data_IF_002678189991
#
_entry.id   IF_002678189991
#
_cell.length_a   1.000
_cell.length_b   1.000
_cell.length_c   1.000
_cell.angle_alpha   90.00
_cell.angle_beta   90.00
_cell.angle_gamma   90.00
#
_symmetry.space_group_name_H-M   'P 1'
#
loop_
_entity.id
_entity.type
_entity.pdbx_description
1 polymer ?
#
# COMPACT_ATOMS: atom_id res chain seq x y z
N UNK A 1 -24.93 -17.94 1.76
CA UNK A 1 -23.73 -17.82 2.40
C UNK A 1 -23.33 -16.73 2.90
N UNK A 2 -23.05 -16.77 4.48
CA UNK A 2 -22.82 -15.98 5.13
C UNK A 2 -21.87 -16.01 5.45
N UNK A 3 -20.96 -14.40 4.61
CA UNK A 3 -19.52 -14.73 4.95
C UNK A 3 -19.37 -14.11 6.45
N UNK A 4 -18.44 -15.33 7.26
CA UNK A 4 -18.15 -14.87 8.05
C UNK A 4 -16.79 -13.71 8.17
N UNK A 5 -16.74 -12.68 8.33
CA UNK A 5 -15.60 -11.88 8.49
C UNK A 5 -15.05 -11.92 9.68
N UNK A 6 -14.06 -12.14 9.71
CA UNK A 6 -12.97 -12.43 10.63
C UNK A 6 -13.31 -11.49 12.09
N UNK A 7 -13.62 -11.65 13.50
CA UNK A 7 -14.36 -10.59 14.50
C UNK A 7 -13.33 -9.34 14.38
N UNK A 8 -11.77 -9.54 13.74
CA UNK A 8 -10.97 -8.26 13.83
C UNK A 8 -10.98 -7.37 13.06
N UNK A 9 -12.77 -7.33 11.99
CA UNK A 9 -12.84 -6.24 11.06
C UNK A 9 -14.62 -5.69 11.40
N UNK A 10 -14.57 -6.26 12.94
CA UNK A 10 -15.72 -5.28 13.37
C UNK A 10 -16.73 -4.13 12.51
N UNK A 11 -17.55 -4.08 11.71
CA UNK A 11 -17.84 -2.71 11.18
C UNK A 11 -17.78 -2.17 12.26
N UNK A 12 -17.77 -1.15 12.98
CA UNK A 12 -17.60 -0.38 14.07
C UNK A 12 -19.44 0.52 13.80
N UNK A 13 -20.69 -0.02 14.56
CA UNK A 13 -21.62 0.16 14.26
C UNK A 13 -21.99 1.71 14.20
N UNK A 14 -22.40 2.22 12.87
CA UNK A 14 -22.78 3.41 12.16
C UNK A 14 -23.00 4.32 13.58
N UNK A 15 -24.11 3.89 13.74
CA UNK A 15 -24.63 4.57 15.30
C UNK A 15 -23.81 4.67 16.15
N UNK A 16 -22.83 4.22 16.36
CA UNK A 16 -21.62 4.28 17.84
C UNK A 16 -20.67 5.52 16.91
N UNK A 17 -20.29 5.48 15.75
CA UNK A 17 -19.41 6.93 14.87
C UNK A 17 -20.10 7.83 14.92
N UNK A 18 -19.67 8.66 16.44
CA UNK A 18 -20.05 9.73 16.41
C UNK A 18 -19.41 11.11 15.48
N UNK A 19 -20.27 11.20 14.92
CA UNK A 19 -19.75 12.35 13.78
C UNK A 19 -19.85 13.67 14.78
N UNK A 20 -17.91 13.60 14.83
CA UNK A 20 -17.57 15.16 15.55
C UNK A 20 -16.29 14.33 16.14
N UNK A 21 -16.11 13.47 15.94
CA UNK A 21 -14.69 12.79 16.51
C UNK A 21 -14.37 12.71 17.85
N UNK A 22 -15.23 12.87 18.71
CA UNK A 22 -15.07 12.45 20.02
C UNK A 22 -14.57 11.20 20.37
N UNK A 23 -15.24 9.99 19.52
CA UNK A 23 -15.73 8.68 19.57
C UNK A 23 -13.66 8.10 19.88
N UNK A 24 -12.84 9.21 18.83
CA UNK A 24 -11.56 8.34 18.61
C UNK A 24 -10.82 9.17 19.76
N UNK A 25 -11.22 9.96 20.93
CA UNK A 25 -10.19 11.35 21.28
C UNK A 25 -9.53 9.89 22.45
N UNK A 26 -8.34 9.82 22.31
CA UNK A 26 -7.69 9.02 22.78
C UNK A 26 -7.12 7.46 22.13
N UNK A 27 -7.78 7.08 21.19
CA UNK A 27 -7.50 6.14 20.59
C UNK A 27 -5.89 6.55 19.63
N UNK A 28 -5.10 5.07 20.17
CA UNK A 28 -3.94 4.86 18.74
C UNK A 28 -4.41 3.95 17.64
N UNK A 29 -4.95 4.62 17.00
CA UNK A 29 -4.94 3.18 15.56
C UNK A 29 -3.69 3.09 14.80
N UNK A 30 -3.41 2.21 14.84
CA UNK A 30 -2.09 1.52 14.17
C UNK A 30 -2.73 0.03 13.25
N UNK A 31 -3.84 0.26 12.67
CA UNK A 31 -4.23 -0.63 11.77
C UNK A 31 -3.50 -0.67 10.21
N UNK A 32 -3.28 0.64 10.42
CA UNK A 32 -3.33 1.18 8.42
C UNK A 32 -2.96 2.26 8.48
N UNK A 33 -2.24 2.75 7.73
CA UNK A 33 -2.28 4.25 7.24
C UNK A 33 -3.19 4.78 6.10
N UNK A 34 -4.21 3.94 6.33
CA UNK A 34 -5.47 3.77 5.32
C UNK A 34 -6.58 4.61 6.30
N UNK A 35 -6.10 4.36 7.37
CA UNK A 35 -6.98 5.42 8.23
C UNK A 35 -6.82 6.48 8.43
N UNK A 36 -5.73 7.16 8.06
CA UNK A 36 -5.07 8.76 8.07
C UNK A 36 -6.30 9.48 7.87
N UNK A 37 -6.46 10.88 8.19
CA UNK A 37 -7.42 11.96 8.07
C UNK A 37 -7.25 13.04 7.40
N UNK A 38 -7.88 13.81 6.36
CA UNK A 38 -7.11 14.89 5.69
C UNK A 38 -7.09 16.29 6.89
N UNK A 39 -5.67 16.56 6.86
CA UNK A 39 -5.17 17.47 7.53
C UNK A 39 -6.74 18.59 7.34
N UNK A 40 -6.78 19.66 8.11
CA UNK A 40 -7.35 21.23 8.42
C UNK A 40 -6.91 22.22 6.83
N UNK A 41 -5.52 22.04 6.50
CA UNK A 41 -5.19 22.17 5.22
C UNK A 41 -5.68 21.84 4.13
N UNK A 42 -5.63 20.06 4.14
CA UNK A 42 -6.55 19.73 2.99
C UNK A 42 -7.82 19.74 3.09
N UNK A 43 -8.74 20.26 3.69
CA UNK A 43 -10.14 20.32 3.93
C UNK A 43 -10.08 21.69 3.26
N UNK A 44 -9.73 22.76 3.97
CA UNK A 44 -9.89 23.79 3.03
C UNK A 44 -9.88 24.08 1.64
N UNK A 45 -8.45 22.94 1.12
CA UNK A 45 -8.11 23.23 -0.32
C UNK A 45 -9.52 22.35 -0.88
N UNK A 46 -9.97 21.12 -0.51
CA UNK A 46 -11.42 20.65 -0.92
C UNK A 46 -12.34 21.62 -0.77
N UNK A 47 -12.66 22.28 -0.02
CA UNK A 47 -13.67 23.01 -0.20
C UNK A 47 -13.81 24.24 -1.27
N UNK A 48 -12.47 24.91 -1.48
CA UNK A 48 -11.66 25.67 -2.10
C UNK A 48 -11.65 25.65 -3.62
N UNK A 49 -11.33 24.12 -3.94
CA UNK A 49 -11.19 23.45 -5.05
C UNK A 49 -11.59 24.22 -6.09
N UNK A 50 -10.73 24.85 -7.36
CA UNK A 50 -11.08 24.94 -8.50
C UNK A 50 -11.42 23.55 -9.38
N UNK A 51 -12.71 23.83 -9.94
CA UNK A 51 -13.17 22.11 -10.81
C UNK A 51 -13.35 22.09 -11.75
N UNK A 52 -13.56 21.33 -12.81
CA UNK A 52 -14.34 21.38 -14.25
C UNK A 52 -14.54 19.96 -14.38
N UNK A 53 -15.27 19.71 -15.77
CA UNK A 53 -15.32 18.03 -15.58
C UNK A 53 -14.13 17.43 -16.38
N UNK A 54 -13.22 16.20 -15.33
CA UNK A 54 -12.27 15.49 -16.00
C UNK A 54 -12.57 14.40 -17.15
N UNK A 55 -13.90 14.35 -17.48
CA UNK A 55 -13.97 13.60 -18.62
C UNK A 55 -13.78 14.65 -19.28
N UNK A 56 -13.79 15.84 -19.58
CA UNK A 56 -13.67 16.42 -21.14
C UNK A 56 -12.02 16.83 -20.57
N UNK A 57 -11.27 16.69 -19.50
CA UNK A 57 -9.78 17.52 -19.41
C UNK A 57 -10.04 18.84 -18.89
N UNK A 58 -11.06 19.19 -18.61
CA UNK A 58 -11.33 20.78 -18.06
C UNK A 58 -11.21 21.33 -16.30
N UNK A 59 -11.21 19.61 -15.38
CA UNK A 59 -10.89 19.94 -14.05
C UNK A 59 -9.09 20.64 -14.14
N UNK A 60 -8.90 22.12 -13.41
CA UNK A 60 -7.53 22.70 -13.78
C UNK A 60 -7.16 21.91 -12.50
N UNK A 61 -7.88 21.30 -10.88
CA UNK A 61 -6.75 21.26 -10.15
C UNK A 61 -6.93 19.59 -10.38
N UNK A 62 -7.11 18.69 -10.85
CA UNK A 62 -6.85 17.33 -11.75
C UNK A 62 -5.66 17.16 -12.36
N UNK A 63 -5.85 18.10 -13.53
CA UNK A 63 -4.44 18.33 -14.28
C UNK A 63 -3.29 19.22 -13.92
N UNK A 64 -3.38 19.65 -12.68
CA UNK A 64 -2.59 20.13 -11.95
C UNK A 64 -2.03 18.84 -11.26
N UNK A 65 -2.22 18.22 -10.67
CA UNK A 65 -2.11 16.96 -9.58
C UNK A 65 -1.39 16.18 -10.95
N UNK A 66 -2.32 15.72 -11.95
CA UNK A 66 -1.62 14.74 -12.71
C UNK A 66 -0.16 14.90 -13.67
N UNK A 67 -0.09 16.49 -13.95
CA UNK A 67 1.05 17.14 -14.18
C UNK A 67 2.12 17.38 -13.30
N UNK A 68 1.97 17.28 -12.20
CA UNK A 68 2.61 17.33 -10.72
C UNK A 68 3.33 15.53 -10.46
N UNK A 69 2.52 14.92 -10.65
CA UNK A 69 2.73 13.31 -10.71
C UNK A 69 3.55 12.81 -11.70
N UNK A 70 3.67 13.51 -12.64
CA UNK A 70 3.95 12.48 -13.83
C UNK A 70 5.37 13.45 -13.55
N UNK A 71 5.79 14.69 -13.46
CA UNK A 71 6.78 15.54 -12.81
C UNK A 71 7.64 14.98 -11.76
N UNK A 72 7.59 14.60 -10.90
CA UNK A 72 7.58 13.99 -9.78
C UNK A 72 8.45 12.39 -9.99
N UNK A 73 7.97 11.80 -10.95
CA UNK A 73 7.74 10.42 -11.47
C UNK A 73 9.01 10.02 -12.24
N UNK A 74 9.26 11.83 -13.02
CA UNK A 74 10.04 11.61 -14.39
C UNK A 74 9.25 10.38 -15.51
N UNK A 75 8.11 10.52 -15.18
CA UNK A 75 7.15 9.93 -16.53
C UNK A 75 6.81 11.00 -17.05
N UNK A 76 6.05 10.75 -18.44
CA UNK A 76 5.59 11.53 -19.55
C UNK A 76 4.30 11.98 -19.52
N UNK A 77 3.62 11.35 -18.83
CA UNK A 77 2.16 11.81 -17.92
C UNK A 77 1.81 10.77 -16.82
N UNK A 78 0.45 11.02 -15.78
CA UNK A 78 0.03 10.65 -14.85
C UNK A 78 -1.84 10.46 -15.08
N UNK A 79 -2.24 9.68 -14.29
CA UNK A 79 -3.62 9.84 -14.23
C UNK A 79 -4.46 9.64 -13.30
N UNK A 80 -4.99 10.55 -12.74
CA UNK A 80 -5.42 10.41 -11.16
C UNK A 80 -6.89 8.90 -11.22
N UNK A 81 -6.85 7.98 -10.39
CA UNK A 81 -8.09 6.94 -9.87
C UNK A 81 -8.05 6.78 -8.71
N UNK A 82 -9.62 6.60 -8.21
CA UNK A 82 -10.42 6.55 -7.23
C UNK A 82 -9.72 5.94 -6.69
N UNK A 83 -9.02 4.75 -6.74
CA UNK A 83 -8.44 3.36 -5.90
C UNK A 83 -7.10 3.08 -6.52
N UNK A 84 -6.23 2.65 -5.44
CA UNK A 84 -4.83 1.95 -5.74
C UNK A 84 -4.92 0.27 -6.88
N UNK A 85 -6.20 -0.29 -6.36
CA UNK A 85 -7.07 -1.57 -7.05
C UNK A 85 -6.98 -1.07 -8.20
N UNK A 86 -7.69 -0.02 -8.48
CA UNK A 86 -8.64 0.40 -9.65
C UNK A 86 -6.99 0.53 -10.57
N UNK A 87 -6.08 0.95 -10.05
CA UNK A 87 -4.74 1.56 -10.68
C UNK A 87 -3.69 0.52 -11.05
N UNK A 88 -4.14 -0.57 -10.28
CA UNK A 88 -3.03 -1.65 -10.91
C UNK A 88 -3.85 -2.64 -11.90
N UNK A 89 -5.03 -2.79 -11.51
CA UNK A 89 -6.17 -3.45 -12.31
C UNK A 89 -5.80 -2.87 -13.64
N UNK A 90 -5.87 -1.49 -14.30
CA UNK A 90 -5.91 -0.83 -15.17
C UNK A 90 -4.38 -1.16 -15.93
N UNK A 91 -3.11 -1.29 -15.16
CA UNK A 91 -1.65 -1.45 -15.48
C UNK A 91 -1.94 -2.80 -15.77
N UNK A 92 -2.40 -3.51 -15.12
CA UNK A 92 -2.51 -5.09 -15.73
C UNK A 92 -2.86 -5.59 -16.94
N UNK A 93 -4.21 -4.65 -16.98
CA UNK A 93 -5.30 -4.72 -18.21
C UNK A 93 -4.62 -4.47 -19.48
N UNK A 94 -3.70 -2.91 -19.53
CA UNK A 94 -3.05 -2.52 -20.65
C UNK A 94 -1.86 -3.05 -21.11
N UNK A 95 -1.02 -3.84 -20.24
CA UNK A 95 0.31 -5.03 -20.72
C UNK A 95 -0.03 -6.23 -20.95
N UNK A 96 -1.45 -6.96 -20.98
CA UNK A 96 -1.84 -8.21 -20.86
C UNK A 96 -3.16 -8.33 -21.73
N UNK A 97 -2.92 -9.97 -22.04
CA UNK A 97 -4.22 -10.04 -22.96
C UNK A 97 -4.95 -11.30 -21.84
N UNK A 98 -6.02 -11.61 -22.23
CA UNK A 98 -6.50 -12.66 -21.83
C UNK A 98 -5.75 -13.86 -22.40
N UNK A 99 -5.68 -14.44 -21.30
CA UNK A 99 -4.71 -16.44 -21.45
C UNK A 99 -3.37 -16.06 -21.24
N UNK A 100 -2.73 -14.52 -20.74
CA UNK A 100 -1.71 -14.22 -20.29
C UNK A 100 -1.59 -14.67 -19.24
N UNK A 101 -0.03 -14.44 -18.33
CA UNK A 101 0.57 -15.14 -17.29
C UNK A 101 1.08 -13.52 -16.94
N UNK A 102 1.50 -13.60 -15.25
CA UNK A 102 1.38 -12.15 -14.20
C UNK A 102 2.61 -12.56 -13.53
N UNK A 103 3.64 -12.03 -13.38
CA UNK A 103 4.18 -13.18 -12.50
C UNK A 103 4.11 -12.23 -11.27
N UNK A 104 4.15 -11.90 -10.15
CA UNK A 104 3.74 -11.40 -8.89
C UNK A 104 4.61 -12.53 -8.05
N UNK A 105 5.37 -11.67 -6.87
CA UNK A 105 5.37 -12.26 -5.32
C UNK A 105 4.31 -12.95 -4.29
N UNK A 106 3.97 -13.97 -3.91
CA UNK A 106 3.28 -14.69 -3.21
C UNK A 106 2.23 -13.77 -2.29
N UNK A 107 2.91 -12.92 -1.18
CA UNK A 107 2.23 -12.19 -0.53
C UNK A 107 2.07 -10.37 -1.27
N UNK A 108 2.24 -10.65 -2.52
CA UNK A 108 1.91 -9.51 -2.85
C UNK A 108 -0.11 -8.99 -3.14
N UNK A 109 0.01 -7.34 -3.02
CA UNK A 109 -1.31 -6.91 -3.07
C UNK A 109 -2.18 -7.78 -4.19
N UNK A 110 -1.36 -7.72 -5.34
CA UNK A 110 -2.08 -7.68 -6.65
C UNK A 110 -2.64 -9.58 -6.57
N UNK A 111 -1.82 -10.26 -5.90
CA UNK A 111 -2.04 -11.64 -5.59
C UNK A 111 -3.15 -11.78 -4.35
N UNK A 112 -3.46 -11.10 -3.14
CA UNK A 112 -4.12 -11.57 -2.33
C UNK A 112 -4.74 -10.93 -2.22
N UNK A 113 -5.08 -9.54 -2.09
CA UNK A 113 -6.24 -8.30 -1.47
C UNK A 113 -7.00 -7.38 -3.16
N UNK A 114 -7.01 -8.31 -3.83
CA UNK A 114 -7.46 -7.70 -5.12
C UNK A 114 -8.82 -8.38 -5.78
N UNK A 115 -9.30 -8.74 -5.00
CA UNK A 115 -10.35 -9.98 -5.38
C UNK A 115 -9.88 -10.99 -6.17
N UNK A 116 -9.31 -11.40 -7.10
CA UNK A 116 -8.89 -11.71 -7.82
C UNK A 116 -9.02 -10.96 -9.17
N UNK A 117 -8.95 -9.79 -8.76
CA UNK A 117 -9.71 -8.72 -10.25
C UNK A 117 -8.46 -9.15 -11.51
N UNK A 118 -6.82 -9.41 -11.54
CA UNK A 118 -6.21 -9.63 -12.39
C UNK A 118 -6.85 -11.09 -13.20
N UNK A 119 -7.99 -11.99 -12.67
CA UNK A 119 -8.42 -13.09 -13.54
C UNK A 119 -9.83 -12.69 -14.10
N UNK A 120 -10.25 -11.83 -12.95
CA UNK A 120 -11.94 -12.01 -13.42
C UNK A 120 -12.13 -10.87 -14.07
N UNK A 121 -11.71 -9.56 -14.10
CA UNK A 121 -11.70 -8.79 -15.32
C UNK A 121 -10.41 -8.71 -16.03
N UNK A 122 -9.14 -8.66 -16.15
CA UNK A 122 -7.95 -8.55 -16.53
C UNK A 122 -8.33 -10.08 -17.55
N UNK A 123 -8.29 -11.31 -16.97
CA UNK A 123 -8.53 -12.45 -17.85
C UNK A 123 -6.75 -12.78 -17.85
N UNK A 124 -5.92 -12.43 -16.78
CA UNK A 124 -4.79 -12.79 -16.67
C UNK A 124 -4.65 -14.24 -15.60
N UNK A 125 -3.65 -15.13 -15.62
CA UNK A 125 -3.49 -16.24 -15.04
C UNK A 125 -2.26 -15.29 -13.78
N UNK A 126 -2.32 -15.10 -11.95
CA UNK A 126 -1.21 -14.87 -11.68
C UNK A 126 0.15 -16.29 -11.97
N UNK A 127 0.86 -16.15 -11.48
CA UNK A 127 2.48 -16.49 -11.87
C UNK A 127 2.93 -16.44 -10.60
N UNK A 128 2.75 -16.88 -9.49
CA UNK A 128 3.32 -16.67 -8.08
C UNK A 128 4.64 -17.18 -8.43
N UNK A 129 5.48 -16.74 -7.73
CA UNK A 129 6.88 -16.91 -7.38
C UNK A 129 7.63 -16.53 -6.05
N UNK A 130 8.20 -17.12 -5.09
CA UNK A 130 8.50 -16.71 -3.69
C UNK A 130 10.19 -15.62 -3.72
N UNK A 131 9.79 -14.70 -2.86
CA UNK A 131 11.23 -14.19 -2.58
C UNK A 131 11.21 -13.92 -1.29
N UNK A 132 12.94 -13.98 -1.08
CA UNK A 132 13.15 -13.95 0.41
C UNK A 132 12.43 -12.43 1.16
N UNK A 133 11.79 -12.20 2.11
CA UNK A 133 11.26 -11.00 2.66
C UNK A 133 10.41 -10.63 1.39
N UNK A 134 9.73 -10.90 0.31
CA UNK A 134 9.39 -10.12 -0.16
C UNK A 134 9.47 -9.37 -1.38
N UNK A 135 10.91 -9.64 -2.06
CA UNK A 135 11.63 -8.98 -2.60
C UNK A 135 11.90 -10.66 -3.77
N UNK A 136 11.68 -10.42 -4.61
CA UNK A 136 11.90 -11.26 -5.77
C UNK A 136 13.40 -10.84 -6.99
N UNK A 137 14.59 -11.75 -6.96
CA UNK A 137 15.44 -12.02 -7.83
C UNK A 137 14.97 -12.16 -9.17
N UNK A 138 16.19 -11.68 -10.25
CA UNK A 138 15.68 -12.21 -11.35
C UNK A 138 16.04 -13.65 -11.52
N UNK A 139 16.62 -13.90 -10.51
CA UNK A 139 17.10 -15.79 -11.00
C UNK A 139 15.61 -16.58 -10.22
N UNK A 140 14.90 -15.93 -9.54
CA UNK A 140 13.43 -16.51 -9.04
C UNK A 140 12.65 -16.39 -10.01
N UNK A 141 12.45 -14.84 -10.69
CA UNK A 141 11.48 -14.47 -11.70
C UNK A 141 11.91 -15.58 -12.82
N UNK A 142 13.00 -15.25 -12.71
CA UNK A 142 13.46 -16.56 -14.62
C UNK A 142 13.04 -18.18 -14.65
N UNK A 143 12.83 -18.96 -13.25
CA UNK A 143 12.01 -19.94 -13.47
C UNK A 143 10.77 -20.33 -13.47
N UNK A 144 9.88 -19.00 -13.35
CA UNK A 144 8.70 -19.37 -13.44
C UNK A 144 8.33 -18.76 -14.57
N UNK A 145 8.74 -18.30 -15.53
CA UNK A 145 8.62 -17.82 -17.04
C UNK A 145 8.37 -18.97 -17.97
N UNK A 146 7.49 -18.70 -18.80
CA UNK A 146 6.88 -19.94 -19.73
C UNK A 146 8.00 -20.04 -20.52
N UNK A 147 8.01 -20.86 -21.21
CA UNK A 147 8.95 -20.68 -22.82
C UNK A 147 7.44 -20.23 -24.04
N UNK A 148 8.52 -19.71 -25.05
CA UNK A 148 7.16 -19.21 -26.21
C UNK A 148 6.83 -20.83 -26.84
N UNK A 149 5.77 -21.05 -26.16
CA UNK A 149 5.57 -22.74 -27.24
C UNK A 149 3.81 -22.63 -27.10
N UNK A 150 3.37 -22.62 -28.69
CA UNK A 150 2.08 -21.91 -28.46
C UNK A 150 0.64 -23.20 -28.06
N UNK A 151 0.89 -23.81 -27.57
CA UNK A 151 0.39 -24.50 -26.37
C UNK A 151 0.26 -23.94 -24.54
N UNK A 152 0.91 -22.97 -24.42
CA UNK A 152 1.21 -22.46 -23.19
C UNK A 152 0.98 -21.03 -23.08
N UNK A 153 0.41 -21.28 -21.75
CA UNK A 153 0.30 -19.66 -21.49
C UNK A 153 1.13 -18.55 -21.48
N UNK A 154 1.08 -17.45 -22.25
CA UNK A 154 2.53 -16.39 -22.23
C UNK A 154 2.97 -15.53 -21.53
N UNK A 155 4.19 -15.53 -20.43
CA UNK A 155 4.06 -14.94 -19.37
C UNK A 155 3.77 -13.19 -20.07
N UNK A 156 3.45 -12.11 -19.89
CA UNK A 156 3.32 -10.79 -20.61
C UNK A 156 3.80 -9.49 -19.37
N UNK A 157 3.55 -9.83 -18.15
CA UNK A 157 4.08 -9.22 -17.04
C UNK A 157 4.42 -9.33 -15.88
N UNK A 158 5.37 -8.68 -14.87
CA UNK A 158 5.78 -8.59 -13.81
C UNK A 158 5.70 -7.96 -13.30
N UNK A 159 5.07 -8.01 -12.46
CA UNK A 159 4.18 -6.82 -10.96
C UNK A 159 5.37 -7.08 -9.28
N UNK A 160 5.87 -5.89 -9.53
CA UNK A 160 6.55 -5.52 -8.10
C UNK A 160 6.10 -5.16 -7.14
N UNK A 161 5.95 -4.86 -5.97
CA UNK A 161 5.29 -4.46 -5.00
C UNK A 161 6.67 -3.59 -4.06
N UNK A 162 6.78 -2.26 -3.91
CA UNK A 162 6.98 -1.34 -3.46
C UNK A 162 6.65 -0.15 -2.45
N UNK A 163 6.42 -0.54 -1.07
CA UNK A 163 7.03 -1.06 0.23
C UNK A 163 6.36 -2.46 -0.10
N UNK A 164 6.60 -4.12 0.24
CA UNK A 164 6.11 -5.12 0.60
C UNK A 164 5.48 -5.33 1.47
N UNK A 165 3.85 -5.15 1.50
CA UNK A 165 2.99 -4.71 2.60
C UNK A 165 2.82 -6.14 3.39
N UNK A 166 2.44 -7.19 2.79
CA UNK A 166 2.86 -8.16 3.77
C UNK A 166 4.34 -8.88 4.40
N UNK A 167 5.23 -7.82 3.38
CA UNK A 167 6.67 -8.81 3.72
C UNK A 167 7.00 -7.95 5.19
N UNK A 168 6.41 -7.07 5.80
CA UNK A 168 6.91 -6.02 6.92
C UNK A 168 7.06 -4.77 6.43
N UNK A 169 6.54 -4.12 5.07
CA UNK A 169 7.19 -3.22 5.00
C UNK A 169 8.60 -2.82 4.10
N UNK A 170 9.16 -4.28 3.51
CA UNK A 170 10.40 -4.45 2.83
C UNK A 170 10.43 -3.75 1.95
N UNK A 171 11.50 -3.01 1.71
CA UNK A 171 12.17 -2.36 0.63
C UNK A 171 12.62 -2.86 -0.71
N UNK A 172 12.44 -2.65 -1.89
CA UNK A 172 13.31 -3.40 -3.33
C UNK A 172 14.62 -2.10 -3.18
N UNK A 173 15.67 -2.77 -3.30
CA UNK A 173 16.94 -1.73 -3.72
C UNK A 173 16.44 -1.42 -5.59
N UNK A 174 17.16 -0.17 -5.30
CA UNK A 174 16.67 0.24 -6.82
C UNK A 174 17.20 -0.08 -8.01
N UNK A 175 18.76 -0.92 -7.43
CA UNK A 175 19.86 -1.63 -8.54
C UNK A 175 18.86 -3.00 -8.93
N UNK A 176 17.89 -3.70 -7.62
CA UNK A 176 17.15 -4.72 -7.93
C UNK A 176 16.13 -4.73 -8.90
N UNK A 177 15.42 -3.56 -8.99
CA UNK A 177 14.00 -3.06 -9.38
C UNK A 177 15.02 -3.05 -11.08
N UNK A 178 16.07 -2.67 -11.77
CA UNK A 178 16.83 -1.67 -12.56
C UNK A 178 16.92 -2.97 -13.59
N UNK A 179 17.70 -4.23 -12.44
CA UNK A 179 18.18 -5.78 -12.82
C UNK A 179 16.99 -5.95 -13.03
N UNK A 180 15.54 -6.19 -12.66
CA UNK A 180 14.68 -7.10 -13.16
C UNK A 180 14.37 -6.51 -13.97
N UNK A 181 13.96 -5.31 -14.84
CA UNK A 181 13.67 -4.25 -15.51
C UNK A 181 14.68 -4.73 -17.14
N UNK A 182 15.86 -4.46 -16.75
CA UNK A 182 16.78 -4.96 -17.81
C UNK A 182 16.67 -6.15 -18.41
N UNK A 183 16.63 -7.38 -17.57
CA UNK A 183 16.43 -8.51 -18.24
C UNK A 183 15.09 -8.87 -18.70
N UNK A 184 13.78 -8.24 -18.23
CA UNK A 184 12.62 -8.27 -18.62
C UNK A 184 12.32 -8.02 -19.97
N UNK A 185 12.59 -6.57 -20.11
CA UNK A 185 12.63 -5.81 -21.51
C UNK A 185 13.27 -6.88 -22.33
N UNK A 186 14.80 -7.83 -21.84
CA UNK A 186 15.28 -8.04 -23.15
C UNK A 186 14.62 -9.64 -23.84
N UNK A 187 13.88 -9.73 -22.84
CA UNK A 187 12.33 -10.52 -23.19
C UNK A 187 11.35 -10.57 -23.84
N UNK A 188 11.15 -9.03 -23.99
CA UNK A 188 10.15 -8.76 -24.55
C UNK A 188 8.83 -8.44 -23.27
N UNK A 189 9.26 -8.88 -21.94
CA UNK A 189 8.35 -8.35 -21.10
C UNK A 189 8.08 -7.20 -20.32
N UNK A 190 6.84 -6.72 -19.61
CA UNK A 190 6.52 -5.51 -19.36
C UNK A 190 7.14 -5.52 -17.94
N UNK A 191 7.06 -4.75 -16.90
CA UNK A 191 7.56 -4.42 -15.96
C UNK A 191 6.87 -3.43 -15.21
N UNK A 192 5.39 -3.72 -14.28
CA UNK A 192 4.58 -3.00 -13.70
C UNK A 192 5.14 -2.73 -11.96
N UNK A 193 5.06 -1.36 -11.53
CA UNK A 193 5.52 -1.22 -10.58
C UNK A 193 4.50 -1.01 -9.57
N UNK A 194 3.74 -1.34 -8.49
CA UNK A 194 2.70 -1.30 -7.59
C UNK A 194 3.43 -0.38 -6.16
N UNK A 195 3.47 0.85 -6.31
CA UNK A 195 4.19 1.21 -5.73
C UNK A 195 3.43 2.23 -4.45
N UNK A 196 2.20 1.67 -3.75
CA UNK A 196 1.52 2.19 -2.82
C UNK A 196 1.58 2.93 -1.66
N UNK A 197 3.13 2.34 -1.52
CA UNK A 197 3.79 2.89 -0.64
C UNK A 197 5.72 3.45 -1.37
N UNK A 198 5.69 3.47 -2.27
CA UNK A 198 6.42 4.24 -2.89
C UNK A 198 7.50 5.71 -2.42
N UNK A 199 7.00 6.46 -1.81
CA UNK A 199 7.52 7.52 -0.85
C UNK A 199 8.24 7.00 0.15
N UNK A 200 7.52 5.80 0.86
CA UNK A 200 8.05 5.59 2.35
C UNK A 200 9.38 4.78 1.66
N UNK A 201 9.66 3.80 0.46
CA UNK A 201 10.57 3.25 -0.19
C UNK A 201 11.58 4.09 -0.24
N UNK A 202 11.42 5.24 -0.72
CA UNK A 202 12.26 6.64 -1.42
C UNK A 202 12.83 7.08 0.08
N UNK A 203 12.28 7.44 1.02
CA UNK A 203 12.34 7.55 2.35
C UNK A 203 13.31 6.71 3.22
N UNK A 204 12.99 5.65 3.01
CA UNK A 204 13.87 4.34 3.43
C UNK A 204 15.34 4.12 2.43
N UNK A 205 15.29 4.54 1.43
CA UNK A 205 17.20 4.90 0.78
C UNK A 205 17.73 5.90 0.94
N UNK A 206 16.86 6.83 0.92
CA UNK A 206 17.12 8.27 0.82
C UNK A 206 17.37 8.34 -0.71
N UNK A 207 16.77 7.73 -1.33
CA UNK A 207 16.35 7.79 -3.31
C UNK A 207 15.38 9.05 -3.26
N UNK A 208 14.91 9.41 -4.81
CA UNK A 208 13.96 10.19 -5.21
C UNK A 208 12.94 9.00 -6.33
N UNK A 209 11.67 9.06 -6.16
CA UNK A 209 10.92 8.30 -6.72
C UNK A 209 11.09 8.20 -8.11
N UNK A 210 11.12 9.14 -8.80
CA UNK A 210 11.90 9.24 -10.15
C UNK A 210 13.29 8.61 -10.55
N UNK A 211 14.29 8.32 -9.66
CA UNK A 211 15.17 7.20 -9.86
C UNK A 211 14.83 5.70 -9.60
N UNK A 212 14.49 5.54 -8.56
CA UNK A 212 13.29 4.30 -8.54
C UNK A 212 12.45 3.67 -9.20
N UNK A 213 11.72 4.39 -10.26
CA UNK A 213 10.86 3.86 -10.89
C UNK A 213 11.00 3.82 -12.12
N UNK A 214 12.71 4.48 -12.65
CA UNK A 214 13.23 5.31 -14.23
C UNK A 214 12.67 4.10 -15.10
N UNK A 215 12.87 2.88 -14.83
CA UNK A 215 12.64 1.47 -15.57
C UNK A 215 11.45 1.03 -15.77
N UNK A 216 10.91 1.11 -15.17
CA UNK A 216 9.66 0.21 -14.95
C UNK A 216 8.43 0.93 -15.78
N UNK A 217 7.52 -0.19 -16.78
CA UNK A 217 7.05 0.98 -17.89
C UNK A 217 5.59 1.66 -17.33
N UNK A 218 5.42 1.25 -15.85
CA UNK A 218 4.01 1.63 -15.22
C UNK A 218 4.00 1.51 -13.87
N UNK A 219 3.94 2.72 -13.01
CA UNK A 219 4.26 2.25 -11.96
C UNK A 219 2.57 3.14 -11.25
N UNK A 220 2.22 2.56 -10.29
CA UNK A 220 0.94 2.74 -9.30
C UNK A 220 1.24 3.44 -7.83
N UNK A 221 0.62 4.00 -7.46
CA UNK A 221 1.32 5.26 -6.27
C UNK A 221 -0.19 5.44 -5.51
N UNK A 222 -0.47 5.38 -4.21
CA UNK A 222 -1.38 6.10 -3.69
C UNK A 222 -0.96 7.44 -2.83
N UNK A 223 -2.34 7.74 -2.96
CA UNK A 223 -2.30 9.17 -1.62
C UNK A 223 -2.93 9.26 -0.81
N UNK A 224 -3.84 8.04 -0.85
CA UNK A 224 -4.80 7.77 0.48
C UNK A 224 -4.19 7.06 0.97
N UNK A 225 -2.12 6.84 1.44
CA UNK A 225 -2.03 6.02 2.41
C UNK A 225 -1.21 7.04 3.44
N UNK A 226 0.45 6.49 3.60
CA UNK A 226 1.49 7.45 4.38
C UNK A 226 1.04 8.54 3.55
N UNK A 227 0.54 9.74 2.99
CA UNK A 227 0.29 10.75 2.47
C UNK A 227 -0.17 11.26 2.55
N UNK A 228 -1.50 11.04 3.44
CA UNK A 228 -2.80 11.40 4.36
C UNK A 228 -3.78 11.74 3.39
N UNK A 229 -4.08 11.96 2.15
CA UNK A 229 -5.06 11.96 1.19
C UNK A 229 -6.36 11.19 1.20
N UNK A 230 -7.37 11.86 1.50
CA UNK A 230 -8.77 11.13 2.03
C UNK A 230 -9.27 9.95 0.92
N UNK A 231 -8.69 10.15 -0.36
CA UNK A 231 -9.33 9.38 -1.31
C UNK A 231 -8.14 9.32 -2.45
N UNK A 232 -7.86 8.84 -3.01
CA UNK A 232 -7.11 8.39 -4.53
C UNK A 232 -5.61 7.94 -4.45
N UNK A 233 -5.23 7.52 -5.56
CA UNK A 233 -4.38 7.15 -6.23
C UNK A 233 -3.83 7.49 -7.77
N UNK A 234 -2.47 7.72 -7.83
CA UNK A 234 -1.70 7.59 -9.18
C UNK A 234 -1.73 6.72 -10.12
N UNK A 235 -1.63 6.56 -11.75
CA UNK A 235 -1.42 5.66 -12.30
C UNK A 235 -0.01 7.07 -13.24
N UNK A 236 0.99 6.29 -13.12
CA UNK A 236 2.07 7.13 -14.56
C UNK A 236 2.56 6.26 -15.03
N UNK A 237 2.94 7.07 -16.25
CA UNK A 237 3.90 5.88 -17.64
C UNK A 237 3.89 6.85 -19.02
N UNK A 238 4.14 6.12 -20.07
CA UNK A 238 4.22 7.05 -21.19
C UNK A 238 2.58 7.69 -21.81
N UNK A 239 3.17 8.58 -22.43
CA UNK A 239 1.80 9.20 -22.65
C UNK A 239 0.52 8.57 -23.23
N UNK A 240 1.44 7.35 -24.26
CA UNK A 240 0.27 6.55 -24.71
C UNK A 240 -0.43 5.54 -23.97
N UNK A 241 0.60 5.17 -22.76
CA UNK A 241 -0.01 4.28 -21.68
C UNK A 241 -1.01 4.99 -21.01
N UNK A 242 -1.04 6.26 -20.80
CA UNK A 242 -1.95 6.89 -19.66
C UNK A 242 -3.01 7.05 -20.90
N UNK A 243 -3.26 7.28 -22.07
CA UNK A 243 -4.15 7.51 -22.72
C UNK A 243 -5.28 5.82 -22.63
N UNK A 244 -4.48 5.13 -22.83
CA UNK A 244 -4.81 3.42 -22.97
C UNK A 244 -5.63 3.56 -21.50
N UNK A 245 -4.67 4.05 -20.37
CA UNK A 245 -5.42 4.14 -19.30
C UNK A 245 -6.87 4.74 -18.62
N UNK A 246 -6.94 6.09 -19.22
CA UNK A 246 -7.80 7.15 -19.35
C UNK A 246 -9.45 6.27 -19.90
N UNK A 247 -9.23 5.20 -20.82
CA UNK A 247 -10.31 4.31 -21.44
C UNK A 247 -10.52 3.49 -20.11
N UNK A 248 -9.85 2.73 -19.63
CA UNK A 248 -9.99 1.65 -18.37
C UNK A 248 -10.32 1.94 -17.50
N UNK A 249 -10.06 3.40 -16.85
CA UNK A 249 -10.48 3.79 -15.73
C UNK A 249 -11.96 4.14 -15.79
N UNK A 250 -12.70 4.73 -17.19
CA UNK A 250 -13.50 5.20 -17.24
C UNK A 250 -14.96 3.74 -17.41
N UNK A 251 -14.14 2.78 -18.16
CA UNK A 251 -15.00 1.54 -18.63
C UNK A 251 -14.86 1.09 -16.68
N UNK A 252 -13.72 0.93 -15.68
CA UNK A 252 -14.33 0.60 -14.50
C UNK A 252 -15.00 1.26 -13.47
N UNK A 253 -15.46 2.41 -14.13
CA UNK A 253 -16.59 3.53 -13.21
C UNK A 253 -15.83 4.58 -12.43
N UNK A 254 -14.20 4.69 -13.05
CA UNK A 254 -13.50 5.60 -12.08
C UNK A 254 -13.30 6.60 -12.99
N UNK A 255 -14.17 7.41 -14.44
CA UNK A 255 -14.46 8.09 -14.64
C UNK A 255 -15.29 9.52 -13.59
N UNK A 256 -14.91 10.24 -13.04
CA UNK A 256 -14.99 11.02 -11.97
C UNK A 256 -15.56 12.49 -12.78
N UNK A 257 -16.38 13.51 -12.40
CA UNK A 257 -16.67 14.58 -13.05
C UNK A 257 -15.90 15.71 -12.30
N UNK A 258 -16.60 16.69 -10.82
CA UNK A 258 -15.51 17.57 -10.51
C UNK A 258 -14.70 16.84 -9.75
N UNK A 259 -13.46 16.22 -10.09
CA UNK A 259 -12.80 15.56 -9.34
C UNK A 259 -11.81 16.63 -8.49
N UNK A 260 -11.62 18.00 -9.06
CA UNK A 260 -10.67 18.28 -8.17
C UNK A 260 -10.82 18.70 -6.86
N UNK A 261 -11.94 18.50 -6.30
CA UNK A 261 -12.40 18.38 -4.71
C UNK A 261 -11.45 17.49 -4.16
N UNK A 262 -11.61 16.49 -4.65
CA UNK A 262 -10.71 15.74 -4.40
C UNK A 262 -9.24 15.79 -4.71
N UNK A 263 -8.80 16.19 -6.13
CA UNK A 263 -7.02 16.26 -6.27
C UNK A 263 -6.86 17.63 -5.26
N UNK A 264 -7.39 18.56 -4.91
CA UNK A 264 -6.51 19.57 -3.98
C UNK A 264 -5.99 18.68 -2.77
N UNK A 265 -6.32 17.89 -1.89
CA UNK A 265 -6.16 17.15 -0.90
C UNK A 265 -4.87 16.56 -1.59
N UNK A 266 -4.75 15.57 -2.64
CA UNK A 266 -4.16 14.88 -3.55
C UNK A 266 -2.55 15.92 -3.70
N UNK A 267 -2.84 16.88 -4.07
CA UNK A 267 -2.00 18.07 -4.59
C UNK A 267 -1.07 18.34 -3.39
N UNK A 268 -1.60 18.38 -2.14
CA UNK A 268 -0.57 19.07 -0.66
C UNK A 268 -0.22 17.65 -0.52
N UNK A 269 -0.99 16.50 -0.15
CA UNK A 269 -0.42 15.01 -0.12
C UNK A 269 0.74 14.91 -0.69
N UNK A 270 1.00 15.19 -1.98
CA UNK A 270 2.11 14.69 -2.80
C UNK A 270 3.45 15.93 -2.53
N UNK A 271 2.97 17.17 -2.19
CA UNK A 271 3.80 18.24 -2.47
C UNK A 271 4.63 17.73 -1.20
N UNK A 272 3.55 18.12 0.08
CA UNK A 272 4.59 18.20 1.74
C UNK A 272 4.64 17.00 2.13
N UNK A 273 3.45 15.87 2.06
CA UNK A 273 3.79 14.50 2.67
C UNK A 273 5.16 13.80 2.37
N UNK A 274 5.93 13.79 1.91
CA UNK A 274 6.89 12.74 1.62
C UNK A 274 8.15 13.75 2.16
N UNK A 275 8.19 14.69 3.09
CA UNK A 275 9.07 15.42 3.71
C UNK A 275 8.78 14.85 5.24
N UNK A 276 7.92 14.29 5.62
CA UNK A 276 7.53 14.09 6.82
C UNK A 276 7.40 12.40 6.75
N UNK A 277 7.73 11.54 6.15
CA UNK A 277 7.57 10.20 6.26
C UNK A 277 8.73 9.35 7.00
N UNK A 278 10.01 10.21 7.06
CA UNK A 278 10.75 9.61 8.25
C UNK A 278 10.74 9.46 9.76
N UNK A 279 9.34 10.45 10.24
CA UNK A 279 9.24 10.61 11.49
C UNK A 279 8.19 9.42 11.51
N UNK A 280 7.32 8.46 10.89
CA UNK A 280 6.39 7.46 10.55
C UNK A 280 7.61 5.77 11.02
N UNK A 281 8.65 6.21 9.89
CA UNK A 281 10.28 5.20 10.14
C UNK A 281 10.27 5.02 11.41
N UNK A 282 10.82 6.22 12.15
CA UNK A 282 11.36 6.49 12.92
C UNK A 282 10.16 5.44 14.42
N UNK A 283 9.30 6.26 14.50
CA UNK A 283 8.12 5.83 15.23
C UNK A 283 7.58 4.05 14.55
N UNK A 284 7.63 3.68 13.93
CA UNK A 284 8.15 1.83 13.28
C UNK A 284 9.45 1.41 14.23
N UNK A 285 10.48 2.15 13.74
CA UNK A 285 11.84 1.41 14.36
C UNK A 285 11.46 1.58 16.18
N UNK A 286 11.06 2.24 16.58
CA UNK A 286 10.32 2.79 17.99
C UNK A 286 9.52 1.33 18.41
N UNK A 287 8.76 1.32 18.19
CA UNK A 287 7.47 0.18 18.29
C UNK A 287 8.62 -1.31 17.97
N UNK A 288 9.07 -1.37 16.89
CA UNK A 288 9.92 -2.98 17.00
C UNK A 288 10.94 -3.30 17.81
N UNK A 289 11.77 -2.11 18.05
CA UNK A 289 12.72 -2.20 19.49
C UNK A 289 12.07 -2.47 20.46
N UNK A 290 11.04 -2.14 21.22
CA UNK A 290 9.81 -2.10 22.22
C UNK A 290 9.26 -3.38 22.35
N UNK A 291 8.78 -3.72 21.10
CA UNK A 291 7.75 -5.14 20.88
C UNK A 291 9.00 -5.94 20.96
N UNK A 292 10.73 -6.16 20.63
CA UNK A 292 11.50 -7.12 20.65
C UNK A 292 11.89 -7.56 22.63
N UNK A 293 11.32 -6.55 23.06
CA UNK A 293 11.91 -6.53 24.81
C UNK A 293 10.64 -7.00 25.06
N UNK A 294 9.52 -7.39 24.32
CA UNK A 294 8.72 -8.18 25.39
C UNK A 294 8.67 -9.51 25.03
N UNK A 295 8.60 -10.06 26.71
CA UNK A 295 8.83 -11.49 26.52
C UNK A 295 7.81 -12.39 25.78
N UNK A 296 7.51 -13.44 24.75
CA UNK A 296 6.50 -13.76 23.97
C UNK A 296 6.05 -13.11 22.87
N UNK A 297 6.80 -12.32 22.50
CA UNK A 297 6.73 -11.58 20.93
C UNK A 297 7.84 -11.30 20.51
N UNK A 298 8.02 -11.93 19.00
CA UNK A 298 9.07 -11.71 18.25
C UNK A 298 9.48 -11.26 16.88
N UNK A 299 10.31 -10.27 16.74
CA UNK A 299 10.36 -9.59 15.70
C UNK A 299 12.04 -9.31 15.97
N UNK A 300 12.41 -9.42 14.52
CA UNK A 300 13.64 -8.92 14.28
C UNK A 300 13.61 -6.95 14.03
N UNK A 301 14.32 -5.90 14.55
CA UNK A 301 14.16 -4.81 14.29
C UNK A 301 14.75 -4.56 13.42
N UNK A 302 15.70 -5.07 12.83
CA UNK A 302 17.16 -4.31 11.83
C UNK A 302 16.09 -4.82 10.20
N UNK A 303 14.76 -5.47 10.54
CA UNK A 303 14.50 -5.70 9.00
C UNK A 303 12.47 -4.94 8.82
N UNK A 304 12.50 -3.99 10.05
CA UNK A 304 11.57 -3.16 9.89
C UNK A 304 12.32 -1.65 9.10
N UNK A 305 11.79 -1.74 7.84
CA UNK A 305 12.57 -0.38 6.96
C UNK A 305 11.81 0.81 6.35
N UNK A 306 10.44 0.59 6.95
CA UNK A 306 9.18 1.89 6.79
C UNK A 306 8.24 1.51 7.82
N UNK A 307 7.24 2.25 7.48
CA UNK A 307 6.26 2.10 8.36
C UNK A 307 5.46 1.34 9.13
N UNK A 308 5.95 0.10 8.16
CA UNK A 308 5.32 -1.29 8.94
C UNK A 308 5.77 -1.85 9.62
N UNK A 309 5.22 -2.83 10.94
CA UNK A 309 5.80 -3.94 11.77
C UNK A 309 5.03 -4.56 11.71
N UNK A 310 5.61 -5.86 11.82
CA UNK A 310 4.91 -7.12 11.44
C UNK A 310 5.47 -8.15 12.75
N UNK A 311 5.13 -8.52 13.79
CA UNK A 311 5.82 -9.66 14.78
C UNK A 311 4.68 -10.68 15.23
N UNK A 312 5.54 -11.40 15.62
CA UNK A 312 4.93 -13.16 15.97
C UNK A 312 4.76 -12.62 17.41
N UNK A 313 3.42 -13.74 17.98
CA UNK A 313 2.68 -13.18 19.22
C UNK A 313 2.57 -14.68 19.69
N UNK A 314 2.95 -15.87 19.18
CA UNK A 314 2.50 -17.65 19.35
C UNK A 314 3.24 -17.77 20.93
N UNK A 315 4.52 -17.13 20.99
CA UNK A 315 5.29 -17.43 22.51
C UNK A 315 4.28 -16.63 23.66
N UNK A 316 3.63 -16.34 23.34
CA UNK A 316 2.13 -15.24 24.66
C UNK A 316 0.90 -16.24 24.89
N UNK A 317 0.92 -17.09 23.99
CA UNK A 317 -0.07 -18.38 24.34
C UNK A 317 -1.46 -17.89 23.52
N UNK A 318 -1.25 -16.58 23.04
CA UNK A 318 -2.55 -15.90 22.38
C UNK A 318 -2.56 -15.98 20.69
N UNK A 319 -3.63 -15.90 20.31
CA UNK A 319 -3.91 -15.77 18.57
C UNK A 319 -3.14 -14.30 18.15
N UNK A 320 -3.38 -13.73 17.45
CA UNK A 320 -2.87 -12.54 16.60
C UNK A 320 -4.50 -11.73 17.14
N UNK A 321 -6.06 -12.36 16.95
CA UNK A 321 -7.70 -11.54 16.90
C UNK A 321 -6.94 -12.35 18.91
N UNK A 322 -6.86 -12.78 19.62
CA UNK A 322 -6.90 -12.26 20.76
C UNK A 322 -6.28 -11.60 21.73
N UNK A 323 -5.15 -11.05 20.65
CA UNK A 323 -4.44 -9.89 20.63
C UNK A 323 -4.76 -8.60 20.51
N UNK A 324 -5.19 -8.45 19.40
CA UNK A 324 -5.55 -7.33 18.99
C UNK A 324 -7.07 -7.01 19.96
N UNK A 325 -7.69 -7.76 20.44
CA UNK A 325 -9.18 -8.14 21.09
C UNK A 325 -8.93 -7.50 22.25
N UNK A 326 -7.90 -8.00 22.77
CA UNK A 326 -7.56 -7.85 24.44
C UNK A 326 -6.46 -5.98 24.09
N UNK A 327 -6.23 -6.16 23.62
CA UNK A 327 -5.63 -4.39 23.19
C UNK A 327 -6.63 -3.03 23.00
N UNK A 328 -7.69 -3.64 22.25
CA UNK A 328 -8.91 -2.75 21.78
C UNK A 328 -9.56 -1.60 22.81
N UNK A 329 -10.03 -2.31 23.88
CA UNK A 329 -10.36 -2.17 25.39
C UNK A 329 -9.56 -0.88 25.84
N UNK A 330 -8.16 -0.96 25.70
CA UNK A 330 -7.14 0.02 26.17
C UNK A 330 -6.86 1.07 24.94
N UNK A 331 -7.74 1.09 23.88
CA UNK A 331 -7.42 2.13 22.84
C UNK A 331 -6.45 2.18 22.11
N UNK A 332 -5.73 1.04 21.84
CA UNK A 332 -4.87 0.45 20.79
C UNK A 332 -5.45 -0.31 20.24
N UNK A 333 -5.18 -0.32 18.69
CA UNK A 333 -5.86 -0.52 17.83
C UNK A 333 -4.96 -1.62 16.47
N UNK A 334 -4.83 -2.70 16.43
CA UNK A 334 -3.60 -3.00 15.82
C UNK A 334 -4.36 -4.03 14.82
N UNK A 335 -3.74 -4.96 13.81
CA UNK A 335 -4.20 -5.78 12.50
C UNK A 335 -3.61 -7.01 12.55
N UNK A 336 -4.91 -8.36 13.40
CA UNK A 336 -4.71 -8.84 12.86
C UNK A 336 -4.32 -9.91 11.02
N UNK A 337 -2.69 -10.24 10.52
CA UNK A 337 -2.67 -10.79 9.41
C UNK A 337 -2.64 -11.80 9.49
N UNK A 338 -2.22 -13.19 10.53
CA UNK A 338 -2.45 -14.73 9.94
C UNK A 338 -2.54 -14.87 11.75
N UNK A 339 -2.65 -16.26 12.00
CA UNK A 339 -3.36 -16.93 13.47
C UNK A 339 -2.10 -15.92 14.29
N UNK A 340 -0.93 -15.97 14.58
CA UNK A 340 -0.11 -15.72 15.49
C UNK A 340 0.63 -14.26 15.10
N UNK A 341 0.00 -13.80 13.69
CA UNK A 341 1.05 -12.60 13.08
C UNK A 341 0.11 -11.09 13.55
N UNK A 342 0.59 -10.41 13.61
CA UNK A 342 -0.09 -8.88 13.96
C UNK A 342 0.90 -8.06 13.11
N UNK A 343 -0.09 -7.21 12.38
CA UNK A 343 1.05 -5.90 12.15
C UNK A 343 0.32 -4.45 12.48
N UNK A 344 1.13 -3.97 12.95
CA UNK A 344 1.00 -2.17 13.24
C UNK A 344 1.51 -1.57 11.79
N UNK A 345 1.19 -0.48 11.84
CA UNK A 345 1.78 0.77 10.78
C UNK A 345 1.95 1.93 11.58
N UNK A 346 2.83 2.71 11.35
CA UNK A 346 2.60 4.06 11.89
C UNK A 346 2.56 5.06 10.82
N UNK A 347 1.78 6.28 10.83
CA UNK A 347 1.15 7.53 9.93
C UNK A 347 1.45 8.88 10.67
N UNK A 348 0.58 9.77 9.52
CA UNK A 348 0.99 10.95 10.56
C UNK A 348 0.04 11.25 11.71
N UNK A 349 -1.43 10.36 11.92
CA UNK A 349 -2.12 10.41 12.93
C UNK A 349 -2.15 9.61 14.53
N UNK A 350 -0.22 9.37 14.22
CA UNK A 350 -0.36 8.24 15.50
C UNK A 350 1.41 8.99 15.80
N UNK A 351 1.88 9.98 17.02
CA UNK A 351 3.20 10.62 16.99
C UNK A 351 3.51 9.11 18.21
N UNK A 352 4.71 10.03 18.80
CA UNK A 352 5.52 9.26 19.41
C UNK A 352 5.31 8.98 20.42
N UNK A 353 4.43 9.47 21.05
CA UNK A 353 3.85 9.42 22.57
C UNK A 353 2.97 7.99 22.54
N UNK A 354 1.95 8.24 21.87
CA UNK A 354 1.29 7.32 21.27
C UNK A 354 2.10 5.89 21.05
N UNK A 355 2.97 5.88 20.11
CA UNK A 355 3.69 4.75 19.99
C UNK A 355 4.11 4.16 21.41
N UNK A 356 4.62 5.31 22.54
CA UNK A 356 5.01 4.58 23.66
C UNK A 356 4.10 4.29 24.03
N UNK A 357 2.91 4.68 24.51
CA UNK A 357 1.45 4.29 24.68
C UNK A 357 1.34 2.77 24.89
N UNK A 358 1.26 2.83 23.28
CA UNK A 358 0.84 1.46 23.10
C UNK A 358 2.17 -0.04 23.27
N UNK A 359 3.29 0.45 23.36
CA UNK A 359 4.26 -0.63 24.07
C UNK A 359 3.75 -1.03 25.72
N UNK A 360 3.66 0.46 26.55
CA UNK A 360 3.25 -0.23 27.55
C UNK A 360 2.16 -1.36 27.46
N UNK A 361 1.22 -0.48 27.05
CA UNK A 361 -0.36 -1.53 26.65
C UNK A 361 -0.51 -2.88 26.71
N UNK A 362 1.07 -3.22 25.07
CA UNK A 362 1.09 -4.11 24.70
C UNK A 362 1.94 -5.40 25.94
N UNK A 363 2.99 -4.19 27.13
CA UNK A 363 3.74 -4.76 27.58
C UNK A 363 2.88 -5.71 28.86
N UNK A 364 1.54 -4.82 29.27
CA UNK A 364 0.85 -5.08 30.12
C UNK A 364 -0.08 -5.99 29.91
N UNK A 365 -0.76 -6.22 28.57
CA UNK A 365 -1.79 -6.88 28.27
C UNK A 365 -1.14 -8.74 27.64
N UNK A 366 0.41 -8.74 27.32
CA UNK A 366 0.82 -10.20 27.43
C UNK A 366 1.43 -10.38 28.76
N UNK A 367 1.40 -9.29 29.71
CA UNK A 367 2.38 -9.83 31.24
C UNK A 367 1.15 -10.53 31.76
N UNK A 368 -0.11 -9.78 31.66
CA UNK A 368 -1.32 -10.65 32.30
C UNK A 368 -1.41 -11.96 32.11
N UNK A 369 -1.88 -12.36 30.73
CA UNK A 369 -2.09 -13.89 29.97
C UNK A 369 -1.39 -14.70 30.55
N UNK A 370 0.63 -14.54 31.53
CA UNK A 370 1.68 -15.30 31.65
C UNK A 370 1.17 -15.77 33.05
N UNK A 371 0.77 -14.99 34.10
CA UNK A 371 0.18 -14.85 35.31
C UNK A 371 -1.37 -15.74 35.46
N UNK A 372 -1.80 -15.63 34.46
CA UNK A 372 -3.47 -16.82 34.51
C UNK A 372 -2.86 -17.90 34.22
N UNK A 373 -1.89 -18.50 33.52
CA UNK A 373 -1.74 -19.65 33.00
C UNK A 373 -0.30 -20.11 34.35
N UNK A 374 0.09 -20.04 35.08
CA UNK A 374 0.90 -20.40 35.91
C UNK A 374 0.55 -20.57 37.03
#
# INVERSE_FOLDING_TARGET
>A
MSYTVAKGNQRVDPDEVKVGGKALEGVVDLRSDTVTRPTPEMRRAMAEAEVGDDVYGEDPTVNRLEKRAAEMFGKEAALLVPTGCMGNLICVKIWTHHGNEVICEERSHVNLYELASMSAIAGCMPRVAQGEDGILTWEEIKTVIRPKIYYDSQTALICLENTGNMAGGTVYPTERVNEICDHAHKMGLKVHLDGARIFNAATALGDHVAVMTKKVDSVMFCLSKGLGAPVGSMVAGSKEFIEKARIYRKMFGGGMRQAGVIAAAGLIALEKSPGRLHVDHENAQLLAEGIAQIPGLKIDPKKVRSNIVIFDCKETGMTAVELCDALHPHGIWAQDTALYSVRVVTHCDVDRAGCERALVVLKEVVGRTKKAGA
#
